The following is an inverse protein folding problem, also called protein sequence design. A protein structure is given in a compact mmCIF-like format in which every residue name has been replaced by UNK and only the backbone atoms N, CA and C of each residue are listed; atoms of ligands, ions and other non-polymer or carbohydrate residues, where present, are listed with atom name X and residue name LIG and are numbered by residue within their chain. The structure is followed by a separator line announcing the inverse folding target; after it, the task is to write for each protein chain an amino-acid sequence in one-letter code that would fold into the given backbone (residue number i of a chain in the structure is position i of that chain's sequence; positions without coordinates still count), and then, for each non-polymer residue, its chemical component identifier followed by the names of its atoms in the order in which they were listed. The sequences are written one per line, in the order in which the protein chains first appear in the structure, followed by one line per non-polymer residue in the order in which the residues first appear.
data_IF_782874219554
#
_entry.id   IF_782874219554
#
_cell.length_a   1.000
_cell.length_b   1.000
_cell.length_c   1.000
_cell.angle_alpha   90.00
_cell.angle_beta   90.00
_cell.angle_gamma   90.00
#
_symmetry.space_group_name_H-M   'P 1'
#
loop_
_entity.id
_entity.type
_entity.pdbx_description
1 polymer ?
#
# COMPACT_ATOMS: atom_id res chain seq x y z
N UNK A 1 -20.35 -20.67 -25.08
CA UNK A 1 -19.09 -21.00 -25.57
C UNK A 1 -17.71 -20.26 -26.20
N UNK A 2 -17.95 -19.29 -26.55
CA UNK A 2 -17.01 -18.01 -27.02
C UNK A 2 -16.51 -17.44 -26.10
N UNK A 3 -17.40 -16.83 -25.12
CA UNK A 3 -16.60 -15.68 -23.90
C UNK A 3 -15.60 -16.92 -22.83
N UNK A 4 -15.71 -17.76 -22.86
CA UNK A 4 -14.80 -18.71 -22.11
C UNK A 4 -13.52 -18.93 -22.55
N UNK A 5 -13.49 -19.47 -23.85
CA UNK A 5 -12.41 -19.64 -25.06
C UNK A 5 -11.64 -17.69 -25.06
N UNK A 6 -12.45 -16.89 -24.94
CA UNK A 6 -11.59 -15.72 -24.70
C UNK A 6 -10.97 -15.54 -23.51
N UNK A 7 -11.63 -15.48 -22.35
CA UNK A 7 -10.86 -15.91 -21.36
C UNK A 7 -9.42 -16.47 -21.02
N UNK A 8 -10.16 -17.93 -22.07
CA UNK A 8 -9.43 -19.01 -21.69
C UNK A 8 -7.76 -18.32 -22.80
N UNK A 9 -8.00 -17.76 -23.74
CA UNK A 9 -6.97 -17.05 -24.95
C UNK A 9 -6.26 -16.16 -23.72
N UNK A 10 -6.88 -15.13 -23.35
CA UNK A 10 -6.02 -14.08 -22.16
C UNK A 10 -5.32 -14.82 -20.95
N UNK A 11 -5.74 -16.05 -20.54
CA UNK A 11 -5.17 -16.07 -19.36
C UNK A 11 -3.84 -16.38 -19.88
N UNK A 12 -3.61 -17.70 -20.89
CA UNK A 12 -2.52 -18.57 -21.45
C UNK A 12 -1.39 -17.11 -21.96
N UNK A 13 -1.69 -16.32 -22.76
CA UNK A 13 -1.24 -15.18 -23.40
C UNK A 13 -0.56 -14.27 -21.67
N UNK A 14 -1.09 -14.25 -20.54
CA UNK A 14 -1.00 -13.49 -19.18
C UNK A 14 -0.03 -14.21 -18.86
N UNK A 15 -0.04 -15.68 -18.65
CA UNK A 15 0.49 -16.54 -17.87
C UNK A 15 2.42 -16.30 -17.64
N UNK A 16 3.19 -16.46 -18.98
CA UNK A 16 4.52 -15.76 -18.63
C UNK A 16 4.86 -14.83 -17.81
N UNK A 17 3.89 -13.55 -18.12
CA UNK A 17 4.02 -12.08 -17.65
C UNK A 17 4.02 -12.23 -16.34
N UNK A 18 2.88 -12.56 -15.79
CA UNK A 18 2.18 -13.13 -13.93
C UNK A 18 3.49 -13.71 -13.29
N UNK A 19 4.37 -14.92 -14.13
CA UNK A 19 5.07 -15.78 -13.45
C UNK A 19 6.48 -15.04 -13.41
N UNK A 20 6.52 -13.72 -14.53
CA UNK A 20 7.72 -12.58 -14.07
C UNK A 20 7.60 -12.04 -12.70
N UNK A 21 6.41 -11.33 -13.07
CA UNK A 21 6.25 -10.60 -11.68
C UNK A 21 6.50 -11.02 -10.65
N UNK A 22 5.73 -12.66 -10.09
CA UNK A 22 5.87 -13.16 -9.08
C UNK A 22 7.16 -13.68 -8.92
N UNK A 23 7.90 -13.65 -9.99
CA UNK A 23 9.30 -14.25 -9.54
C UNK A 23 10.04 -12.49 -8.74
N UNK A 24 9.85 -11.86 -10.19
CA UNK A 24 10.82 -10.50 -9.06
C UNK A 24 10.24 -9.47 -8.86
N UNK A 25 9.04 -9.18 -8.76
CA UNK A 25 8.13 -8.09 -8.42
C UNK A 25 7.76 -8.01 -6.63
N UNK A 26 6.76 -9.21 -7.10
CA UNK A 26 5.96 -9.97 -5.39
C UNK A 26 5.42 -10.73 -5.93
N UNK A 27 4.83 -11.64 -5.18
CA UNK A 27 3.87 -12.89 -4.94
C UNK A 27 2.88 -13.13 -4.07
N UNK A 28 2.54 -12.07 -3.65
CA UNK A 28 1.74 -12.52 -2.27
C UNK A 28 0.70 -11.51 -2.92
N UNK A 29 0.09 -11.99 -3.92
CA UNK A 29 -1.69 -11.34 -4.03
C UNK A 29 -2.36 -11.11 -3.00
N UNK A 30 -2.74 -11.72 -2.35
CA UNK A 30 -3.89 -11.32 -1.07
C UNK A 30 -3.01 -10.23 -0.52
N UNK A 31 -2.04 -10.07 0.22
CA UNK A 31 -1.37 -8.74 0.44
C UNK A 31 -1.99 -7.79 -0.33
N UNK A 32 -1.70 -8.00 -1.47
CA UNK A 32 -1.91 -6.41 -3.02
C UNK A 32 -3.48 -6.38 -2.16
N UNK A 33 -4.39 -7.01 -2.68
CA UNK A 33 -5.35 -6.70 -2.74
C UNK A 33 -6.10 -5.87 -1.58
N UNK A 34 -5.56 -6.68 -0.46
CA UNK A 34 -6.07 -5.99 0.76
C UNK A 34 -5.65 -4.41 0.74
N UNK A 35 -3.67 -4.26 0.66
CA UNK A 35 -3.27 -3.03 0.64
C UNK A 35 -4.09 -2.15 -0.44
N UNK A 36 -4.54 -2.76 -1.20
CA UNK A 36 -5.22 -1.77 -2.68
C UNK A 36 -6.91 -1.27 -1.62
N UNK A 37 -7.32 -2.18 -1.08
CA UNK A 37 -8.58 -1.65 -0.57
C UNK A 37 -8.14 -0.99 0.54
N UNK A 38 -7.19 -1.16 1.57
CA UNK A 38 -7.04 0.30 2.15
C UNK A 38 -7.22 1.27 1.80
N UNK A 39 -5.68 1.23 0.83
CA UNK A 39 -5.37 2.74 -0.10
C UNK A 39 -6.85 3.10 -0.86
N UNK A 40 -7.85 2.36 -1.33
CA UNK A 40 -8.93 2.90 -1.50
C UNK A 40 -9.71 3.78 -0.85
N UNK A 41 -9.75 3.12 0.26
CA UNK A 41 -10.99 3.42 1.37
C UNK A 41 -10.03 4.67 2.03
N UNK A 42 -8.75 4.82 2.59
CA UNK A 42 -8.42 6.02 2.56
C UNK A 42 -8.25 7.14 1.98
N UNK A 43 -8.22 6.92 0.04
CA UNK A 43 -8.42 8.01 -0.42
C UNK A 43 -9.74 8.42 -0.92
N UNK A 44 -11.11 7.43 -0.57
CA UNK A 44 -12.29 7.78 -0.57
C UNK A 44 -12.68 8.87 0.69
N UNK A 45 -12.18 8.39 1.94
CA UNK A 45 -12.64 9.16 3.08
C UNK A 45 -11.86 10.57 3.29
N UNK A 46 -10.85 10.44 2.55
CA UNK A 46 -9.89 11.62 2.26
C UNK A 46 -10.61 12.59 1.18
N UNK A 47 -10.85 11.60 0.17
CA UNK A 47 -11.62 12.58 -0.87
C UNK A 47 -13.19 13.78 0.21
N UNK A 48 -13.99 12.54 0.64
CA UNK A 48 -15.01 12.92 1.81
C UNK A 48 -15.03 14.12 2.74
N UNK A 49 -13.62 14.38 3.12
CA UNK A 49 -13.17 15.04 4.33
C UNK A 49 -12.60 16.59 3.36
N UNK A 50 -12.58 16.85 2.07
CA UNK A 50 -12.34 17.56 1.53
C UNK A 50 -12.98 17.93 0.73
N UNK A 51 -14.32 17.11 0.46
CA UNK A 51 -15.72 17.60 0.10
C UNK A 51 -16.13 18.46 0.59
N UNK A 52 -16.57 18.21 2.57
CA UNK A 52 -17.27 18.76 3.43
C UNK A 52 -16.61 19.93 3.88
N UNK A 53 -15.34 20.18 3.55
CA UNK A 53 -14.34 21.29 3.77
C UNK A 53 -14.28 21.98 2.31
N UNK A 54 -14.88 22.07 1.45
CA UNK A 54 -14.92 22.46 -0.41
C UNK A 54 -13.57 23.29 -0.32
N UNK A 55 -12.40 22.31 -0.30
CA UNK A 55 -11.11 22.22 -0.28
C UNK A 55 -10.59 21.11 -1.23
N UNK A 56 -11.33 20.94 -2.53
CA UNK A 56 -10.77 20.05 -3.48
C UNK A 56 -9.65 20.37 -4.57
N UNK A 57 -8.76 19.68 -4.49
CA UNK A 57 -7.43 20.38 -4.95
C UNK A 57 -7.07 19.34 -6.26
N UNK A 58 -6.42 19.11 -7.43
CA UNK A 58 -5.96 18.11 -7.97
C UNK A 58 -4.69 17.46 -7.21
N UNK A 59 -4.34 19.11 -6.47
CA UNK A 59 -2.95 18.28 -5.97
C UNK A 59 -2.77 17.08 -4.58
N UNK A 60 -4.46 16.71 -3.94
CA UNK A 60 -4.79 15.74 -3.28
C UNK A 60 -4.24 14.18 -4.09
N UNK A 61 -4.93 14.38 -5.81
CA UNK A 61 -4.72 12.78 -6.53
C UNK A 61 -3.49 12.61 -6.83
N UNK A 62 -2.92 13.84 -7.07
CA UNK A 62 -1.46 13.43 -7.01
C UNK A 62 -0.79 12.77 -6.05
N UNK A 63 -0.88 13.27 -5.07
CA UNK A 63 -0.40 12.55 -3.58
C UNK A 63 -0.71 10.95 -3.64
N UNK A 64 -1.89 10.37 -4.01
CA UNK A 64 -2.52 8.51 -4.14
C UNK A 64 -1.23 8.14 -5.36
N UNK A 65 -1.23 8.69 -6.06
CA UNK A 65 -0.39 8.37 -7.26
C UNK A 65 1.05 8.17 -6.69
N UNK A 66 1.52 9.05 -6.23
CA UNK A 66 3.09 9.06 -5.41
C UNK A 66 3.17 8.38 -4.39
N UNK A 67 1.94 7.57 -3.72
CA UNK A 67 2.01 6.98 -2.42
C UNK A 67 1.65 5.48 -3.41
N UNK A 68 0.98 5.41 -4.19
CA UNK A 68 1.31 3.72 -4.51
C UNK A 68 2.60 3.94 -5.63
N UNK A 69 3.05 4.69 -6.00
CA UNK A 69 4.70 4.38 -6.53
C UNK A 69 5.71 3.91 -5.37
N UNK A 70 5.36 4.65 -4.51
CA UNK A 70 6.13 4.55 -3.15
C UNK A 70 6.00 3.04 -2.73
N UNK A 71 5.03 2.83 -2.40
CA UNK A 71 4.53 1.21 -1.57
C UNK A 71 5.01 0.51 -2.59
N UNK A 72 4.71 0.48 -4.10
CA UNK A 72 5.23 -0.64 -5.31
C UNK A 72 6.58 -0.86 -4.58
N UNK A 73 7.33 -0.04 -4.95
CA UNK A 73 8.79 0.40 -4.68
C UNK A 73 9.09 -0.19 -3.22
N UNK A 74 8.31 -0.15 -2.45
CA UNK A 74 8.73 -1.04 -0.96
C UNK A 74 8.57 -2.34 -1.04
N UNK A 75 7.48 -2.31 -1.85
CA UNK A 75 7.23 -4.55 -2.21
C UNK A 75 8.31 -4.65 -3.11
N UNK A 76 8.66 -4.10 -3.87
CA UNK A 76 9.34 -4.83 -4.70
C UNK A 76 11.24 -5.13 -4.07
N UNK A 77 11.43 -3.69 -3.21
CA UNK A 77 12.46 -4.26 -2.58
C UNK A 77 12.44 -5.08 -1.53
N UNK A 78 11.16 -5.18 -0.84
CA UNK A 78 11.12 -6.29 0.13
C UNK A 78 10.95 -8.03 -0.36
N UNK A 79 10.51 -8.46 -1.55
CA UNK A 79 10.57 -9.55 -2.02
C UNK A 79 12.01 -9.85 -2.50
N UNK A 80 12.95 -9.19 -3.00
CA UNK A 80 13.85 -9.28 -3.35
C UNK A 80 15.07 -9.74 -2.37
N UNK A 81 14.54 -9.05 -1.56
CA UNK A 81 15.66 -9.30 -0.04
C UNK A 81 14.94 -10.95 0.29
N UNK A 82 13.87 -11.11 0.25
CA UNK A 82 13.95 -12.64 0.62
C UNK A 82 13.74 -13.28 -0.24
N UNK A 83 13.34 -13.36 -1.72
CA UNK A 83 13.85 -13.73 -2.88
C UNK A 83 15.14 -13.87 -2.74
N UNK A 84 16.27 -13.02 -2.39
CA UNK A 84 17.83 -13.30 -2.56
C UNK A 84 18.58 -14.79 -2.41
N UNK A 85 19.37 -15.54 -2.86
CA UNK A 85 19.83 -16.57 -3.21
C UNK A 85 21.37 -16.33 -3.34
N UNK A 86 22.16 -17.15 -2.18
CA UNK A 86 23.83 -17.12 -2.31
C UNK A 86 23.82 -18.89 -2.56
N UNK A 87 24.60 -19.02 -3.90
CA UNK A 87 24.98 -20.45 -4.01
C UNK A 87 23.55 -21.42 -4.54
N UNK A 88 22.36 -20.55 -4.77
CA UNK A 88 20.95 -21.19 -4.87
C UNK A 88 20.07 -21.49 -3.53
N UNK A 89 20.81 -20.89 -2.65
CA UNK A 89 20.21 -20.93 -1.07
C UNK A 89 19.02 -20.30 -0.96
N UNK A 90 18.20 -20.32 -0.46
CA UNK A 90 17.79 -18.45 0.17
C UNK A 90 18.28 -18.27 1.67
N UNK A 91 18.53 -17.10 1.13
CA UNK A 91 18.95 -16.63 3.08
C UNK A 91 17.44 -15.72 3.42
N UNK A 92 17.11 -17.06 4.53
CA UNK A 92 16.06 -16.54 5.56
C UNK A 92 16.19 -15.44 6.33
N UNK A 93 17.68 -14.90 6.58
CA UNK A 93 18.26 -13.68 7.33
C UNK A 93 17.32 -12.59 7.09
N UNK A 94 16.50 -12.33 6.13
CA UNK A 94 15.78 -11.35 5.74
C UNK A 94 14.01 -11.19 5.89
N UNK A 95 13.34 -12.57 5.89
CA UNK A 95 11.90 -12.56 6.04
C UNK A 95 11.59 -12.11 6.91
N UNK A 96 12.18 -11.42 7.75
CA UNK A 96 11.88 -10.53 8.93
C UNK A 96 11.98 -9.32 8.37
N UNK A 97 12.28 -8.70 7.39
CA UNK A 97 12.31 -7.14 6.88
C UNK A 97 11.06 -7.19 5.85
N UNK A 98 10.83 -8.17 5.19
CA UNK A 98 9.18 -8.67 4.61
C UNK A 98 8.29 -8.29 5.65
N UNK A 99 8.08 -9.07 6.40
CA UNK A 99 6.98 -8.68 7.59
C UNK A 99 6.91 -7.15 7.71
N UNK A 100 8.17 -6.74 8.27
CA UNK A 100 8.28 -5.49 8.90
C UNK A 100 7.64 -4.21 7.45
N UNK A 101 7.92 -4.49 6.60
CA UNK A 101 7.42 -3.41 5.45
C UNK A 101 6.19 -3.47 5.24
N UNK A 102 5.55 -4.88 5.16
CA UNK A 102 4.30 -4.94 4.69
C UNK A 102 3.30 -4.67 5.90
N UNK A 103 3.74 -5.05 6.98
CA UNK A 103 3.29 -4.61 8.27
C UNK A 103 3.08 -2.86 8.32
N UNK A 104 4.08 -2.28 8.37
CA UNK A 104 4.15 -0.92 8.61
C UNK A 104 3.68 -0.21 7.41
N UNK A 105 2.88 -0.93 5.96
CA UNK A 105 2.10 -0.41 4.93
C UNK A 105 1.10 -0.37 5.63
N UNK A 106 0.65 -1.67 6.16
CA UNK A 106 -0.89 -1.83 6.31
C UNK A 106 -1.23 -0.98 7.44
N UNK A 107 -0.28 -0.70 8.68
CA UNK A 107 -0.40 0.31 9.86
C UNK A 107 -0.29 1.65 9.46
N UNK A 108 0.54 2.43 8.46
CA UNK A 108 0.22 3.50 7.95
C UNK A 108 -0.93 3.79 7.49
N UNK A 109 -1.46 2.70 6.56
CA UNK A 109 -3.21 3.11 6.08
C UNK A 109 -4.15 2.84 6.93
N UNK A 110 -4.20 2.62 8.18
CA UNK A 110 -4.83 2.22 9.34
C UNK A 110 -4.73 3.53 10.25
N UNK A 111 -3.63 4.34 10.17
CA UNK A 111 -3.53 5.32 10.93
C UNK A 111 -4.75 6.78 9.79
N UNK A 112 -3.54 6.35 8.59
CA UNK A 112 -4.58 7.91 7.82
C UNK A 112 -6.03 6.98 7.87
N UNK A 113 -6.55 6.16 7.51
CA UNK A 113 -7.86 6.04 7.77
C UNK A 113 -8.86 6.46 9.16
N UNK A 114 -7.91 6.12 10.34
CA UNK A 114 -8.75 6.77 11.42
C UNK A 114 -8.15 8.56 11.50
N UNK A 115 -7.39 8.74 10.99
CA UNK A 115 -6.96 10.05 10.82
C UNK A 115 -8.63 11.26 10.15
N UNK A 116 -8.68 10.21 8.99
CA UNK A 116 -9.80 10.88 7.79
C UNK A 116 -11.08 10.92 8.64
N UNK A 117 -11.76 9.49 9.63
CA UNK A 117 -12.86 9.67 10.15
C UNK A 117 -12.64 10.19 11.21
N UNK A 118 -11.81 10.83 12.10
CA UNK A 118 -11.44 11.88 13.06
C UNK A 118 -11.68 13.42 12.50
N UNK A 119 -11.21 13.28 11.35
CA UNK A 119 -11.39 14.75 10.64
C UNK A 119 -12.84 14.90 10.10
N UNK A 120 -13.49 13.56 9.92
CA UNK A 120 -14.99 13.61 9.56
C UNK A 120 -15.62 14.48 10.46
N UNK A 121 -15.56 13.35 11.75
CA UNK A 121 -16.41 13.32 12.99
C UNK A 121 -15.46 12.94 13.96
N UNK A 122 -15.43 14.16 14.80
CA UNK A 122 -14.59 13.96 16.22
C UNK A 122 -15.20 13.57 17.15
N UNK A 123 -16.60 12.77 17.10
CA UNK A 123 -17.15 12.05 18.06
C UNK A 123 -16.71 10.33 18.10
N UNK A 124 -16.19 10.39 17.13
CA UNK A 124 -16.19 8.70 16.65
C UNK A 124 -14.64 8.10 17.26
N UNK A 125 -13.49 9.37 17.02
CA UNK A 125 -11.90 9.08 17.55
C UNK A 125 -11.92 9.90 18.17
N UNK A 126 -11.39 8.93 19.64
CA UNK A 126 -11.07 10.15 20.86
C UNK A 126 -9.81 10.91 20.67
N UNK A 127 -9.97 11.85 20.89
CA UNK A 127 -8.50 13.01 20.67
C UNK A 127 -7.29 12.62 21.17
N UNK A 128 -7.30 12.00 22.32
CA UNK A 128 -5.91 11.81 22.43
C UNK A 128 -5.60 10.11 21.55
N UNK A 129 -6.45 9.57 20.95
CA UNK A 129 -5.91 8.54 19.99
C UNK A 129 -5.65 9.28 18.67
N UNK A 130 -5.73 9.91 18.38
CA UNK A 130 -5.47 10.80 16.96
C UNK A 130 -4.19 11.44 17.15
N UNK A 131 -3.86 12.46 18.74
CA UNK A 131 -2.42 12.88 18.89
C UNK A 131 -1.47 11.45 18.87
N UNK A 132 -1.51 10.78 19.72
CA UNK A 132 -0.67 9.49 19.60
C UNK A 132 -0.37 9.22 18.20
N UNK A 133 -1.43 8.48 17.31
CA UNK A 133 -1.38 8.18 15.98
C UNK A 133 -0.66 8.95 15.07
N UNK A 134 -0.44 10.07 15.33
CA UNK A 134 0.21 11.21 14.94
C UNK A 134 1.69 11.77 15.08
N UNK A 135 2.41 11.28 16.48
CA UNK A 135 3.58 10.81 16.90
C UNK A 135 4.02 9.60 15.90
N UNK A 136 3.34 8.27 15.28
CA UNK A 136 3.88 7.45 14.72
C UNK A 136 4.21 8.01 13.37
N UNK A 137 3.50 9.15 12.81
CA UNK A 137 3.67 9.14 11.51
C UNK A 137 4.63 10.78 11.81
N UNK A 138 5.15 10.38 12.45
CA UNK A 138 6.60 11.94 12.91
C UNK A 138 7.36 11.38 11.48
N UNK A 139 7.57 12.67 10.57
CA UNK A 139 7.30 12.35 8.74
C UNK A 139 8.72 12.38 8.36
N UNK A 140 9.60 11.29 9.30
CA UNK A 140 10.81 10.78 8.71
C UNK A 140 11.50 12.13 7.46
N UNK A 141 11.24 13.15 7.67
CA UNK A 141 11.41 14.13 6.76
C UNK A 141 13.24 14.88 7.10
N UNK A 142 13.94 14.55 6.21
CA UNK A 142 15.27 15.09 6.61
C UNK A 142 15.02 16.80 6.17
N UNK A 143 15.43 17.40 7.53
CA UNK A 143 15.38 19.09 8.06
C UNK A 143 16.36 19.29 7.07
N UNK A 144 15.57 19.83 5.83
CA UNK A 144 16.80 20.45 4.57
C UNK A 144 17.54 21.20 5.08
N UNK A 145 18.87 21.17 5.62
CA UNK A 145 19.67 22.19 5.57
C UNK A 145 19.92 23.33 4.70
#
# INVERSE_FOLDING_TARGET
MTKALYILMISVAFTPITGLVEKYLFNDWEFLIYLFIMIAFDSLLGFLKNWKRKTLSSKAWGQVIFKLISYMSLLIVAHIFVSFRIGGVKVELFDWFEKLVLTSLMVKEGISIIENVGSINETWVPKWLLNKLKEFDETGKFKNK
#
